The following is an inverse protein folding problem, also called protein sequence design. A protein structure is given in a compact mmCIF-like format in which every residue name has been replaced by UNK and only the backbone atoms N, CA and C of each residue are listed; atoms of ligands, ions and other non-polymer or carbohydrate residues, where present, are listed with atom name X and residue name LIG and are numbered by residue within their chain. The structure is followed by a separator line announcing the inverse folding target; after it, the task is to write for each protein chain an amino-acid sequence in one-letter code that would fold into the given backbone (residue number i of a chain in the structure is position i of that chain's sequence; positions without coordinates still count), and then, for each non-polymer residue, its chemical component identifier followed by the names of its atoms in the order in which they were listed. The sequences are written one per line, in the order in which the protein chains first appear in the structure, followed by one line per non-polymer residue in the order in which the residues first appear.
data_IF_940032900032
#
_entry.id   IF_940032900032
#
_cell.length_a   1.000
_cell.length_b   1.000
_cell.length_c   1.000
_cell.angle_alpha   90.00
_cell.angle_beta   90.00
_cell.angle_gamma   90.00
#
_symmetry.space_group_name_H-M   'P 1'
#
loop_
_entity.id
_entity.type
_entity.pdbx_description
1 polymer ?
#
# COMPACT_ATOMS: atom_id res chain seq x y z
N UNK A 1 16.15 5.94 8.67
CA UNK A 1 16.36 4.69 7.79
C UNK A 1 17.40 4.09 7.75
N UNK A 2 17.41 2.85 8.04
CA UNK A 2 18.66 2.14 8.62
C UNK A 2 18.98 1.17 7.04
N UNK A 3 19.99 0.91 7.25
CA UNK A 3 20.87 -0.62 6.32
C UNK A 3 19.66 -1.68 6.37
N UNK A 4 18.94 -2.03 7.13
CA UNK A 4 17.91 -3.11 8.02
C UNK A 4 17.33 -3.04 7.18
N UNK A 5 16.29 -1.83 6.43
CA UNK A 5 15.27 -0.97 5.75
C UNK A 5 15.55 -1.42 4.10
N UNK A 6 17.05 -1.46 3.71
CA UNK A 6 16.89 -1.59 2.79
C UNK A 6 17.41 -2.58 1.78
N UNK A 7 16.27 -3.41 0.95
CA UNK A 7 16.68 -4.94 0.93
C UNK A 7 16.15 -4.62 -0.48
N UNK A 8 17.31 -4.64 -1.80
CA UNK A 8 17.63 -4.33 -2.82
C UNK A 8 16.49 -5.75 -3.73
N UNK A 9 15.57 -5.65 -3.82
CA UNK A 9 15.02 -6.49 -4.79
C UNK A 9 14.88 -5.96 -6.58
N UNK A 10 15.25 -6.58 -7.33
CA UNK A 10 15.10 -6.57 -8.87
C UNK A 10 14.00 -5.61 -9.10
N UNK A 11 13.56 -5.00 -9.73
CA UNK A 11 11.99 -4.62 -10.04
C UNK A 11 10.90 -4.23 -9.04
N UNK A 12 11.42 -3.94 -7.76
CA UNK A 12 10.49 -3.75 -7.04
C UNK A 12 10.33 -1.94 -6.70
N UNK A 13 8.94 -1.70 -6.94
CA UNK A 13 8.49 -0.33 -6.62
C UNK A 13 9.15 0.16 -5.11
N UNK A 14 9.87 1.36 -5.38
CA UNK A 14 10.45 1.91 -4.44
C UNK A 14 9.96 3.35 -4.33
N UNK A 15 9.98 3.93 -3.27
CA UNK A 15 9.29 5.16 -3.04
C UNK A 15 10.96 6.30 -3.06
N UNK A 16 12.12 5.34 -3.08
CA UNK A 16 13.64 6.24 -3.09
C UNK A 16 13.88 6.83 -2.28
N UNK A 17 13.74 5.98 -0.92
CA UNK A 17 14.38 6.65 0.31
C UNK A 17 15.83 5.77 0.34
N UNK A 18 16.56 6.49 1.03
CA UNK A 18 17.90 5.68 1.07
C UNK A 18 18.19 5.55 2.85
N UNK A 19 19.23 4.45 3.06
CA UNK A 19 19.63 4.58 4.37
C UNK A 19 20.28 6.17 4.63
N UNK A 20 20.16 6.24 5.82
CA UNK A 20 20.51 7.56 6.52
C UNK A 20 19.68 8.39 6.27
N UNK A 21 18.43 8.65 5.60
CA UNK A 21 17.58 9.50 5.09
C UNK A 21 16.90 9.78 6.54
N UNK A 22 16.67 10.73 7.04
CA UNK A 22 15.94 11.64 8.32
C UNK A 22 14.18 11.70 8.02
N UNK A 23 13.62 11.12 7.31
CA UNK A 23 11.84 11.37 7.03
C UNK A 23 10.69 10.56 8.15
N UNK A 24 9.85 12.08 8.06
CA UNK A 24 8.36 11.31 9.29
C UNK A 24 7.81 9.86 8.82
N UNK A 25 7.33 9.35 9.76
CA UNK A 25 6.15 8.51 9.36
C UNK A 25 4.96 8.56 8.52
N UNK A 26 4.60 9.71 8.66
CA UNK A 26 3.58 10.29 7.33
C UNK A 26 3.94 10.13 6.44
N UNK A 27 5.51 10.77 5.74
CA UNK A 27 5.95 10.74 4.67
C UNK A 27 6.51 9.09 4.20
N UNK A 28 6.70 8.42 5.25
CA UNK A 28 6.97 6.87 4.97
C UNK A 28 5.22 6.16 4.61
N UNK A 29 4.18 6.65 5.38
CA UNK A 29 2.84 6.02 5.01
C UNK A 29 2.77 6.29 3.46
N UNK A 30 2.96 7.56 2.78
CA UNK A 30 2.38 8.14 1.77
C UNK A 30 3.63 7.60 0.47
N UNK A 31 4.94 7.39 0.74
CA UNK A 31 5.72 6.90 0.19
C UNK A 31 5.54 5.34 -0.30
N UNK A 32 4.88 4.43 1.22
CA UNK A 32 4.53 3.74 0.43
C UNK A 32 3.04 3.35 0.12
N UNK A 33 2.12 4.20 -0.06
CA UNK A 33 0.82 3.90 -0.14
C UNK A 33 0.92 4.41 -2.00
N UNK A 34 1.66 5.48 -2.37
CA UNK A 34 1.65 6.30 -3.46
C UNK A 34 2.53 5.24 -4.39
N UNK A 35 3.87 5.50 -4.58
CA UNK A 35 4.17 5.19 -5.56
C UNK A 35 4.39 3.38 -5.09
N UNK A 36 4.06 2.87 -4.13
CA UNK A 36 4.08 1.50 -3.71
C UNK A 36 5.23 1.04 -3.10
N UNK A 37 5.76 1.85 -2.13
CA UNK A 37 7.28 1.96 -2.31
C UNK A 37 8.00 0.92 -1.13
N UNK A 38 8.58 -0.10 -1.21
CA UNK A 38 8.75 -1.47 -0.17
C UNK A 38 9.59 -0.60 0.30
N UNK A 39 10.58 -0.25 -0.01
CA UNK A 39 11.89 0.65 0.83
C UNK A 39 10.73 1.42 1.94
N UNK A 40 9.86 1.63 1.83
CA UNK A 40 8.69 2.53 2.63
C UNK A 40 8.40 1.45 3.76
N UNK A 41 7.90 0.48 2.96
CA UNK A 41 7.48 -1.03 3.79
C UNK A 41 8.49 -1.09 5.05
N UNK A 42 9.17 -1.58 4.91
CA UNK A 42 10.76 -1.86 5.25
C UNK A 42 11.38 -0.94 6.39
N UNK A 43 11.27 0.31 6.06
CA UNK A 43 11.60 1.21 7.05
C UNK A 43 10.60 1.29 7.70
N UNK A 44 9.11 1.42 7.49
CA UNK A 44 7.97 1.10 8.56
C UNK A 44 8.32 0.00 9.57
N UNK A 45 8.29 -1.14 9.09
CA UNK A 45 8.11 -2.35 10.01
C UNK A 45 9.84 -2.16 10.63
N UNK A 46 10.85 -2.08 10.20
CA UNK A 46 12.35 -2.13 11.17
C UNK A 46 12.04 -0.67 12.25
N UNK A 47 11.39 -0.08 11.88
CA UNK A 47 11.37 1.20 12.80
C UNK A 47 10.23 0.84 13.71
N UNK A 48 9.23 0.09 13.71
CA UNK A 48 8.68 -0.51 14.25
C UNK A 48 8.84 -1.61 15.76
N UNK A 49 9.33 -2.18 14.68
CA UNK A 49 9.39 -3.70 15.81
C UNK A 49 10.81 -4.11 15.44
N UNK A 50 11.85 -3.37 14.54
CA UNK A 50 13.17 -3.89 14.58
C UNK A 50 14.02 -4.50 13.84
N UNK A 51 13.12 -5.20 13.19
CA UNK A 51 13.15 -6.38 12.40
C UNK A 51 11.86 -6.30 11.54
N UNK A 52 12.36 -6.78 9.76
CA UNK A 52 10.82 -7.10 9.03
C UNK A 52 10.03 -8.75 9.27
N UNK A 53 10.61 -9.32 9.59
CA UNK A 53 10.26 -10.39 10.28
C UNK A 53 9.13 -10.56 11.42
N UNK A 54 9.71 -9.39 12.02
CA UNK A 54 9.20 -9.20 13.15
C UNK A 54 7.56 -8.21 13.24
N UNK A 55 7.69 -7.54 12.27
CA UNK A 55 6.59 -6.79 12.05
C UNK A 55 5.85 -7.71 10.79
N UNK A 56 5.73 -8.85 10.20
CA UNK A 56 5.06 -9.73 9.40
C UNK A 56 4.63 -10.73 10.55
N UNK A 57 5.18 -10.83 11.67
CA UNK A 57 4.68 -11.88 12.58
C UNK A 57 3.49 -11.24 13.30
N UNK A 58 3.82 -9.57 13.63
CA UNK A 58 2.62 -8.90 14.01
C UNK A 58 1.53 -8.84 13.18
N UNK A 59 1.73 -8.02 11.63
CA UNK A 59 0.66 -8.09 10.62
C UNK A 59 0.19 -9.68 10.78
N UNK A 60 0.92 -10.92 11.04
CA UNK A 60 0.17 -11.87 10.86
C UNK A 60 -1.30 -12.39 12.38
N UNK A 61 -0.21 -11.78 13.30
CA UNK A 61 -1.40 -11.03 14.79
C UNK A 61 -2.90 -10.79 14.16
N UNK A 62 -2.21 -9.21 13.61
CA UNK A 62 -3.42 -8.50 13.90
C UNK A 62 -4.53 -8.99 12.73
N UNK A 63 -3.94 -9.49 11.52
CA UNK A 63 -5.06 -10.36 10.86
C UNK A 63 -5.92 -11.02 11.11
N UNK A 64 -5.27 -12.06 12.10
CA UNK A 64 -6.23 -13.29 13.03
C UNK A 64 -6.98 -12.60 14.14
N UNK A 65 -7.05 -11.27 14.07
CA UNK A 65 -7.55 -10.31 15.43
C UNK A 65 -8.75 -9.82 14.83
N UNK A 66 -8.65 -9.74 13.39
CA UNK A 66 -9.61 -8.83 12.66
C UNK A 66 -10.29 -10.26 11.99
N UNK A 67 -9.89 -11.50 11.73
CA UNK A 67 -11.00 -12.55 11.39
C UNK A 67 -10.30 -12.98 10.15
N UNK A 68 -8.84 -12.74 9.43
CA UNK A 68 -8.99 -12.88 8.28
C UNK A 68 -8.04 -14.08 8.53
N UNK A 69 -8.33 -15.46 8.34
CA UNK A 69 -7.88 -16.65 8.88
C UNK A 69 -7.19 -17.18 7.23
N UNK A 70 -7.73 -16.75 6.39
CA UNK A 70 -7.13 -17.19 5.47
C UNK A 70 -5.62 -16.43 4.94
N UNK A 71 -4.79 -15.31 5.79
CA UNK A 71 -4.17 -15.03 5.13
C UNK A 71 -2.39 -15.46 6.19
N UNK A 72 -1.27 -14.99 5.52
CA UNK A 72 -0.09 -15.38 5.58
C UNK A 72 0.56 -14.13 5.48
N UNK A 73 0.93 -13.68 5.98
CA UNK A 73 1.95 -12.31 5.36
C UNK A 73 3.98 -13.01 5.96
N UNK A 74 4.54 -12.67 5.14
CA UNK A 74 6.08 -13.27 4.94
C UNK A 74 7.18 -11.63 5.33
N UNK A 75 6.51 -11.04 4.16
CA UNK A 75 6.91 -9.33 4.57
C UNK A 75 5.77 -8.31 5.03
N UNK A 76 6.37 -7.10 4.68
CA UNK A 76 5.13 -5.72 4.64
C UNK A 76 5.24 -4.99 3.41
N UNK A 77 5.88 -5.71 2.27
CA UNK A 77 5.67 -4.97 1.54
C UNK A 77 4.78 -5.68 0.38
N UNK A 78 4.50 -6.99 0.69
CA UNK A 78 4.20 -8.03 -0.39
C UNK A 78 4.76 -7.96 -1.35
N UNK A 79 6.07 -8.52 -1.51
CA UNK A 79 6.83 -9.05 -2.42
C UNK A 79 6.53 -10.61 -2.21
N UNK A 80 6.95 -11.32 -3.73
CA UNK A 80 6.26 -12.46 -3.52
C UNK A 80 7.09 -13.48 -2.81
N UNK A 81 6.45 -14.19 -1.69
CA UNK A 81 7.32 -15.82 -1.43
C UNK A 81 5.95 -16.81 -1.08
N UNK A 82 6.00 -18.14 -1.34
CA UNK A 82 5.67 -19.42 -1.35
C UNK A 82 4.41 -19.11 0.11
N UNK A 83 4.81 -18.49 0.90
CA UNK A 83 4.32 -18.69 2.17
C UNK A 83 3.01 -17.46 2.51
N UNK A 84 3.04 -16.65 1.12
CA UNK A 84 2.53 -15.07 1.76
C UNK A 84 1.49 -15.48 0.46
N UNK A 85 0.29 -15.14 1.25
CA UNK A 85 -0.99 -15.66 1.17
C UNK A 85 -2.15 -14.70 1.20
N UNK A 86 -3.49 -14.71 1.01
CA UNK A 86 -4.38 -14.02 1.50
C UNK A 86 -5.84 -14.12 0.59
N UNK A 87 -6.81 -13.76 1.01
CA UNK A 87 -8.01 -14.45 0.38
C UNK A 87 -8.79 -12.43 0.38
N UNK A 88 -9.69 -12.48 -0.67
CA UNK A 88 -10.45 -10.86 -0.93
C UNK A 88 -11.14 -10.81 0.17
N UNK A 89 -11.66 -11.69 0.72
CA UNK A 89 -12.89 -11.44 1.72
C UNK A 89 -11.55 -11.35 2.94
N UNK A 90 -10.03 -11.44 3.16
CA UNK A 90 -9.46 -11.16 4.15
C UNK A 90 -9.08 -9.67 4.34
N UNK A 91 -8.99 -10.07 2.52
CA UNK A 91 -8.46 -8.27 2.25
C UNK A 91 -9.64 -6.79 2.76
N UNK A 92 -10.73 -7.54 2.04
CA UNK A 92 -11.94 -6.71 2.85
C UNK A 92 -11.77 -6.51 4.20
N UNK A 93 -11.56 -7.26 4.91
CA UNK A 93 -11.67 -7.37 6.81
C UNK A 93 -10.46 -6.21 6.91
N UNK A 94 -9.80 -6.59 6.70
CA UNK A 94 -8.45 -5.28 6.52
C UNK A 94 -8.33 -4.09 5.87
N UNK A 95 -8.69 -3.85 5.43
CA UNK A 95 -9.06 -2.63 4.43
C UNK A 95 -10.45 -1.51 4.79
N UNK A 96 -11.40 -2.82 5.56
CA UNK A 96 -12.48 -2.19 6.57
C UNK A 96 -12.18 -1.39 7.63
N UNK A 97 -11.41 -2.30 8.48
CA UNK A 97 -10.85 -1.54 9.49
C UNK A 97 -10.11 -0.66 9.22
N UNK A 98 -9.13 -0.68 8.51
CA UNK A 98 -8.34 0.48 7.84
C UNK A 98 -8.99 1.99 7.57
N UNK A 99 -10.16 1.78 6.70
CA UNK A 99 -10.88 2.61 6.52
C UNK A 99 -11.78 3.44 7.66
N UNK A 100 -11.46 3.30 9.39
CA UNK A 100 -11.75 3.84 10.22
C UNK A 100 -10.93 4.61 10.36
N UNK A 101 -9.93 4.56 10.30
CA UNK A 101 -8.56 5.56 10.60
C UNK A 101 -8.46 7.07 9.44
N UNK A 102 -8.66 8.14 9.91
CA UNK A 102 -8.75 9.38 9.19
C UNK A 102 -7.75 9.66 8.36
N UNK A 103 -6.41 9.41 8.77
CA UNK A 103 -5.43 9.24 8.35
C UNK A 103 -5.15 8.32 6.90
N UNK A 104 -5.64 7.61 7.05
CA UNK A 104 -5.93 5.91 5.99
C UNK A 104 -6.49 6.87 4.89
N UNK A 105 -7.66 7.13 5.36
CA UNK A 105 -8.52 7.78 4.85
C UNK A 105 -8.15 9.09 3.44
N UNK A 106 -7.39 10.16 4.40
CA UNK A 106 -6.77 10.64 3.71
C UNK A 106 -5.69 10.41 2.57
N UNK A 107 -4.88 9.40 3.09
CA UNK A 107 -3.56 9.04 2.28
C UNK A 107 -4.59 8.30 0.96
N UNK A 108 -5.34 7.33 0.67
CA UNK A 108 -5.93 7.21 0.10
C UNK A 108 -6.77 7.76 -1.00
N UNK A 109 -7.06 8.76 -0.67
CA UNK A 109 -8.01 9.65 -1.55
C UNK A 109 -7.29 10.84 -2.00
N UNK A 110 -5.67 11.22 -1.95
CA UNK A 110 -4.86 11.77 -2.62
C UNK A 110 -4.18 11.37 -4.03
N UNK A 111 -4.08 11.68 -5.00
CA UNK A 111 -3.58 12.02 -6.15
C UNK A 111 -2.09 11.96 -5.98
N UNK A 112 -1.43 12.96 -5.60
CA UNK A 112 -0.47 13.18 -5.11
C UNK A 112 0.05 13.61 -3.69
N UNK A 113 1.48 13.24 -3.56
CA UNK A 113 2.34 13.77 -2.50
C UNK A 113 3.75 14.41 -2.30
N UNK A 114 3.99 15.54 -1.74
CA UNK A 114 5.09 15.76 -2.07
C UNK A 114 5.90 15.65 -0.47
N UNK A 115 6.79 14.47 -0.23
CA UNK A 115 7.72 14.88 0.59
C UNK A 115 8.96 15.65 0.81
N UNK A 116 8.81 15.95 2.47
CA UNK A 116 9.94 17.07 2.13
C UNK A 116 10.77 16.37 3.76
N UNK A 117 12.08 16.07 3.05
CA UNK A 117 12.72 15.78 4.49
C UNK A 117 14.49 15.41 4.16
N UNK A 118 15.31 15.38 5.01
CA UNK A 118 16.80 15.28 5.13
C UNK A 118 17.26 13.88 4.69
N UNK A 119 18.12 14.33 3.31
CA UNK A 119 19.27 13.03 3.34
C UNK A 119 20.43 12.43 4.27
N UNK A 120 20.58 11.84 4.46
CA UNK A 120 22.31 10.89 4.99
C UNK A 120 23.65 12.35 4.91
N UNK A 121 23.20 13.07 4.22
CA UNK A 121 24.18 13.84 4.04
C UNK A 121 23.57 15.15 4.80
N UNK A 122 22.05 15.58 5.37
CA UNK A 122 21.68 16.60 5.90
C UNK A 122 21.30 17.56 5.15
N UNK A 123 21.17 17.30 4.22
CA UNK A 123 20.34 18.24 3.11
C UNK A 123 19.49 17.83 2.66
N UNK A 124 18.42 19.00 2.28
CA UNK A 124 17.19 18.58 2.31
C UNK A 124 16.65 17.99 0.91
N UNK A 125 15.57 17.18 0.68
CA UNK A 125 15.34 16.73 -0.05
C UNK A 125 13.67 16.89 -0.50
N UNK A 126 12.88 17.20 -1.50
CA UNK A 126 11.90 17.67 -1.64
C UNK A 126 11.38 16.15 -2.92
N UNK A 127 10.27 15.04 -3.13
CA UNK A 127 10.52 14.42 -3.54
C UNK A 127 8.98 14.39 -3.58
N UNK A 128 8.19 14.06 -4.54
CA UNK A 128 6.72 13.95 -5.38
C UNK A 128 6.52 12.65 -6.12
N UNK A 129 4.84 11.91 -5.32
CA UNK A 129 4.47 10.63 -5.50
C UNK A 129 3.62 11.01 -6.17
N UNK A 130 3.05 9.68 -6.79
CA UNK A 130 1.74 9.71 -7.48
C UNK A 130 1.12 8.52 -6.98
N UNK A 131 -0.35 8.28 -7.14
CA UNK A 131 -1.28 7.03 -7.19
C UNK A 131 -0.97 6.22 -8.31
N UNK A 132 -1.05 5.36 -8.02
CA UNK A 132 -0.77 3.86 -9.15
C UNK A 132 -2.79 3.83 -9.59
N UNK A 133 -3.80 4.25 -8.69
CA UNK A 133 -4.99 3.89 -9.25
C UNK A 133 -5.31 4.51 -10.70
N UNK A 134 -5.64 4.01 -11.20
CA UNK A 134 -6.38 4.82 -12.94
C UNK A 134 -7.32 5.37 -12.86
N UNK A 135 -8.36 5.11 -12.43
CA UNK A 135 -9.69 5.95 -11.55
C UNK A 135 -9.09 7.62 -11.10
N UNK A 136 -8.17 7.26 -10.33
CA UNK A 136 -7.67 8.66 -9.61
C UNK A 136 -6.98 9.03 -10.22
N UNK A 137 -6.04 8.95 -11.25
CA UNK A 137 -5.36 9.61 -12.37
C UNK A 137 -6.03 9.77 -13.83
N UNK A 138 -7.44 9.93 -13.32
CA UNK A 138 -7.89 10.04 -14.86
C UNK A 138 -7.67 9.14 -15.97
N UNK A 139 -7.03 8.05 -16.19
CA UNK A 139 -6.79 7.24 -17.13
C UNK A 139 -7.67 6.64 -17.62
N UNK A 140 -8.95 6.59 -16.65
CA UNK A 140 -10.05 5.47 -16.62
C UNK A 140 -11.12 6.07 -16.10
N UNK A 141 -12.35 6.67 -17.12
CA UNK A 141 -13.85 7.30 -16.29
C UNK A 141 -14.29 6.02 -15.09
N UNK A 142 -14.51 6.71 -14.10
CA UNK A 142 -15.64 5.87 -12.96
C UNK A 142 -16.85 5.66 -14.01
N UNK A 143 -17.59 4.74 -13.21
CA UNK A 143 -18.80 3.94 -13.77
C UNK A 143 -19.70 4.99 -13.51
N UNK A 144 -20.70 5.59 -14.16
CA UNK A 144 -21.94 6.37 -13.98
C UNK A 144 -22.38 6.59 -12.39
N UNK A 145 -22.40 6.96 -11.72
CA UNK A 145 -23.17 7.28 -10.32
C UNK A 145 -22.27 6.55 -9.50
N UNK A 146 -20.89 6.07 -10.03
CA UNK A 146 -19.67 5.92 -9.07
C UNK A 146 -18.55 6.87 -8.28
N UNK A 147 -18.53 7.29 -7.38
CA UNK A 147 -17.52 8.20 -6.82
C UNK A 147 -16.58 7.13 -5.78
N UNK A 148 -14.86 7.46 -6.66
CA UNK A 148 -13.66 6.84 -5.84
C UNK A 148 -13.51 8.00 -4.55
N UNK A 149 -13.53 6.82 -3.72
CA UNK A 149 -12.54 7.39 -2.52
C UNK A 149 -11.12 6.85 -2.41
N UNK A 150 -10.91 6.16 -3.10
CA UNK A 150 -9.30 5.80 -2.86
C UNK A 150 -9.13 3.74 -2.87
N UNK A 151 -8.12 3.80 -2.97
CA UNK A 151 -7.39 2.52 -3.05
C UNK A 151 -6.32 2.10 -3.33
N UNK A 152 -5.91 0.55 -3.61
CA UNK A 152 -4.44 0.27 -3.85
C UNK A 152 -4.24 -0.85 -4.81
N UNK A 153 -3.39 -0.54 -5.52
CA UNK A 153 -2.92 -1.62 -6.64
C UNK A 153 -1.83 -2.50 -6.07
N UNK A 154 -1.69 -3.89 -6.37
CA UNK A 154 -0.68 -4.95 -6.13
C UNK A 154 -0.03 -5.53 -7.74
N UNK A 155 0.78 -5.39 -7.75
CA UNK A 155 1.14 -6.75 -8.71
C UNK A 155 2.32 -7.49 -8.73
N UNK A 156 2.41 -8.70 -8.83
CA UNK A 156 3.67 -9.14 -8.61
C UNK A 156 3.20 -10.53 -9.93
N UNK A 157 4.53 -11.51 -10.49
CA UNK A 157 4.47 -12.64 -11.52
C UNK A 157 3.75 -13.26 -10.97
N UNK A 158 3.53 -13.73 -9.58
CA UNK A 158 2.55 -14.73 -9.41
C UNK A 158 1.22 -14.86 -9.12
N UNK A 159 0.94 -12.91 -8.14
CA UNK A 159 -0.23 -13.01 -8.19
C UNK A 159 -1.56 -12.04 -8.94
N UNK A 160 -0.56 -11.96 -9.99
CA UNK A 160 -1.62 -11.23 -11.19
C UNK A 160 -1.24 -9.67 -10.53
N UNK A 161 -2.42 -8.83 -11.43
CA UNK A 161 -2.91 -7.73 -11.41
C UNK A 161 -4.32 -7.64 -10.10
N UNK A 162 -4.00 -7.07 -9.00
CA UNK A 162 -4.48 -6.64 -8.17
C UNK A 162 -4.96 -5.23 -7.84
N UNK A 163 -6.34 -5.19 -7.13
CA UNK A 163 -6.81 -3.96 -6.72
C UNK A 163 -8.15 -4.06 -5.69
N UNK A 164 -7.93 -3.39 -4.39
CA UNK A 164 -9.03 -2.90 -3.42
C UNK A 164 -8.54 -1.80 -3.37
N UNK A 165 -10.32 -1.32 -3.57
CA UNK A 165 -10.66 0.36 -3.44
C UNK A 165 -11.80 0.24 -2.79
N UNK A 166 -12.14 1.26 -2.32
CA UNK A 166 -13.19 2.17 -1.48
C UNK A 166 -14.37 3.24 -2.79
N UNK A 167 -15.67 2.83 -2.74
CA UNK A 167 -16.09 3.97 -3.62
C UNK A 167 -17.66 4.39 -3.22
N UNK A 168 -18.16 5.57 -3.50
CA UNK A 168 -19.32 5.56 -2.85
C UNK A 168 -20.23 5.48 -4.11
N UNK A 169 -21.76 4.97 -3.84
CA UNK A 169 -22.80 5.13 -5.27
C UNK A 169 -23.54 6.71 -5.12
N UNK A 170 -24.22 6.99 -6.31
CA UNK A 170 -25.24 7.95 -5.90
C UNK A 170 -26.24 8.62 -4.62
N UNK A 171 -26.27 7.91 -3.64
CA UNK A 171 -26.96 8.00 -2.76
C UNK A 171 -25.53 7.76 -1.57
N UNK A 172 -24.56 8.02 -1.46
CA UNK A 172 -23.11 8.19 -0.39
C UNK A 172 -23.18 6.77 0.03
N UNK A 173 -23.62 5.83 -0.44
CA UNK A 173 -23.73 4.72 0.31
C UNK A 173 -21.66 4.00 -0.10
N UNK A 174 -21.40 3.52 0.83
CA UNK A 174 -20.02 3.35 1.07
C UNK A 174 -20.10 1.37 0.49
N UNK A 175 -18.85 0.86 -0.75
CA UNK A 175 -18.64 -0.30 -1.19
C UNK A 175 -17.47 -0.46 -1.12
N UNK A 176 -16.86 -1.24 -0.53
CA UNK A 176 -15.07 -2.09 -0.83
C UNK A 176 -15.52 -3.12 -1.92
N UNK A 177 -14.31 -2.93 -2.89
CA UNK A 177 -14.25 -3.65 -4.07
C UNK A 177 -13.15 -4.57 -4.18
N UNK A 178 -12.95 -5.59 -3.89
CA UNK A 178 -11.37 -6.39 -4.22
C UNK A 178 -11.34 -7.38 -5.53
N UNK A 179 -10.49 -7.22 -6.28
CA UNK A 179 -10.44 -7.85 -7.08
C UNK A 179 -8.75 -8.73 -7.45
N UNK A 180 -8.54 -9.30 -7.56
CA UNK A 180 -7.23 -10.34 -7.18
C UNK A 180 -6.92 -11.28 -8.24
N UNK A 181 -5.90 -11.36 -8.87
CA UNK A 181 -5.23 -12.15 -9.78
C UNK A 181 -5.93 -12.33 -11.06
N UNK A 182 -6.29 -10.68 -11.40
CA UNK A 182 -6.54 -10.11 -12.79
C UNK A 182 -5.18 -10.66 -14.02
N UNK A 183 -5.83 -10.89 -14.78
CA UNK A 183 -4.74 -10.98 -16.01
C UNK A 183 -4.09 -9.84 -16.33
N UNK A 184 -4.63 -9.25 -16.35
CA UNK A 184 -3.86 -7.57 -17.03
C UNK A 184 -4.58 -6.67 -16.08
N UNK A 185 -3.96 -5.35 -16.24
CA UNK A 185 -4.28 -3.83 -15.54
C UNK A 185 -5.47 -3.41 -16.14
N UNK A 186 -5.89 -3.18 -17.21
CA UNK A 186 -6.98 -3.07 -17.87
C UNK A 186 -8.55 -3.66 -17.24
N UNK A 187 -8.03 -5.08 -17.16
CA UNK A 187 -9.18 -5.86 -16.51
C UNK A 187 -9.63 -5.55 -14.71
N UNK A 188 -8.81 -4.96 -13.88
CA UNK A 188 -9.26 -4.82 -13.04
C UNK A 188 -10.03 -3.74 -12.54
N UNK A 189 -10.85 -2.98 -14.19
CA UNK A 189 -11.06 -1.55 -14.11
C UNK A 189 -12.44 -1.92 -15.20
N UNK A 190 -12.60 -3.56 -15.72
CA UNK A 190 -13.67 -3.27 -16.69
C UNK A 190 -15.03 -4.09 -15.40
#
# INVERSE_FOLDING_TARGET
VTEDAFIPEAGASLCGIKPGDVITMQDLLYGLMMPSGNDAANAIAVHMYGSIDAFADRMNVRARELGATGTHFMNPSGLTDENHYTTAYDLYLMFNEAMKLPLFREIIAEDSYTANYQNGAGEAVSKTWTVGNWYQKGERETPAGVSVLGGKTGTTQAAGYCLIMASNDSQDKEYISVVLKSDSRPSLYD
#
